data_IF_965199596449
#
_entry.id   IF_965199596449
#
_cell.length_a   1.000
_cell.length_b   1.000
_cell.length_c   1.000
_cell.angle_alpha   90.00
_cell.angle_beta   90.00
_cell.angle_gamma   90.00
#
_symmetry.space_group_name_H-M   'P 1'
#
loop_
_entity.id
_entity.type
_entity.pdbx_description
1 polymer ?
#
# COMPACT_ATOMS: atom_id res chain seq x y z
N UNK A 1 -34.49 -29.36 20.61
CA UNK A 1 -33.23 -28.63 20.47
C UNK A 1 -33.31 -27.99 18.65
N UNK A 2 -33.58 -26.91 18.79
CA UNK A 2 -33.23 -26.16 17.17
C UNK A 2 -31.63 -26.20 17.22
N UNK A 3 -31.56 -26.17 15.89
CA UNK A 3 -29.94 -26.37 15.65
C UNK A 3 -30.47 -24.94 14.77
N UNK A 4 -29.67 -23.96 15.41
CA UNK A 4 -29.53 -22.46 15.00
C UNK A 4 -28.03 -22.68 13.72
N UNK A 5 -28.40 -22.76 12.98
CA UNK A 5 -27.79 -22.69 11.59
C UNK A 5 -27.57 -21.40 11.27
N UNK A 6 -26.19 -21.00 11.67
CA UNK A 6 -25.21 -20.10 11.85
C UNK A 6 -24.56 -20.11 9.93
N UNK A 7 -25.12 -19.13 9.31
CA UNK A 7 -24.70 -18.89 7.83
C UNK A 7 -23.70 -17.75 8.09
N UNK A 8 -22.35 -18.56 7.71
CA UNK A 8 -21.15 -17.58 7.56
C UNK A 8 -21.51 -17.31 6.48
N UNK A 9 -22.00 -15.94 6.24
CA UNK A 9 -22.00 -15.34 4.84
C UNK A 9 -20.37 -14.28 4.68
N UNK A 10 -19.87 -15.44 3.93
CA UNK A 10 -18.19 -14.65 3.24
C UNK A 10 -19.04 -12.93 2.86
N UNK A 11 -18.48 -12.46 3.72
CA UNK A 11 -18.55 -10.73 3.38
C UNK A 11 -17.45 -10.73 2.24
N UNK A 12 -17.80 -10.99 1.06
CA UNK A 12 -17.27 -10.63 -0.27
C UNK A 12 -18.13 -9.38 -0.25
N UNK A 13 -16.94 -7.99 0.28
CA UNK A 13 -17.37 -6.77 -0.12
C UNK A 13 -15.74 -6.26 -1.24
N UNK A 14 -16.39 -6.08 -2.31
CA UNK A 14 -15.25 -5.40 -3.04
C UNK A 14 -14.70 -3.97 -2.33
N UNK A 15 -13.21 -4.24 -2.11
CA UNK A 15 -12.81 -3.05 -1.44
C UNK A 15 -12.80 -1.37 -2.52
N UNK A 16 -13.12 -1.88 -3.93
CA UNK A 16 -13.27 -1.56 -5.24
C UNK A 16 -13.51 0.37 -5.11
N UNK A 17 -14.46 0.14 -4.44
CA UNK A 17 -15.32 1.50 -4.61
C UNK A 17 -14.74 2.47 -3.83
N UNK A 18 -14.17 2.84 -3.18
CA UNK A 18 -13.06 4.41 -2.64
C UNK A 18 -11.82 4.07 -3.10
N UNK A 19 -11.29 3.57 -3.98
CA UNK A 19 -9.65 3.83 -4.32
C UNK A 19 -10.15 4.74 -5.18
N UNK A 20 -10.63 5.69 -5.85
CA UNK A 20 -11.25 5.89 -6.97
C UNK A 20 -10.46 7.73 -6.79
N UNK A 21 -9.30 7.87 -6.32
CA UNK A 21 -8.54 9.40 -6.76
C UNK A 21 -7.33 9.55 -5.90
N UNK A 22 -6.56 9.49 -6.52
CA UNK A 22 -4.94 9.81 -6.18
C UNK A 22 -3.75 8.79 -6.34
N UNK A 23 -3.48 7.85 -7.73
CA UNK A 23 -2.08 8.05 -7.82
C UNK A 23 -1.92 9.32 -8.80
N UNK A 24 -0.79 9.82 -8.68
CA UNK A 24 0.08 10.85 -9.23
C UNK A 24 -0.09 10.54 -10.47
N UNK A 25 -0.85 10.55 -11.00
CA UNK A 25 -0.35 11.11 -12.76
C UNK A 25 0.58 11.82 -13.18
N UNK A 26 1.66 11.10 -13.88
CA UNK A 26 2.56 12.36 -13.96
C UNK A 26 2.34 13.36 -15.07
N UNK A 27 2.18 14.72 -14.71
CA UNK A 27 1.61 15.82 -15.65
C UNK A 27 2.21 15.71 -16.72
N UNK A 28 1.71 15.14 -17.82
CA UNK A 28 2.28 15.62 -19.15
C UNK A 28 1.61 17.39 -19.01
N UNK A 29 2.57 17.89 -19.34
CA UNK A 29 1.81 19.48 -19.51
C UNK A 29 1.34 19.23 -20.23
N UNK A 30 -0.18 19.79 -20.75
CA UNK A 30 -0.57 20.57 -21.93
C UNK A 30 -0.45 21.88 -21.76
N UNK A 31 0.71 22.23 -22.98
CA UNK A 31 0.76 23.56 -23.53
C UNK A 31 -0.77 23.49 -24.13
N UNK A 32 -1.13 24.51 -24.17
CA UNK A 32 -2.52 25.17 -24.74
C UNK A 32 -2.34 26.32 -25.86
N UNK A 33 -1.94 25.57 -26.74
CA UNK A 33 -1.86 26.42 -27.96
C UNK A 33 -3.21 27.23 -28.41
N UNK A 34 -2.63 28.75 -27.89
CA UNK A 34 -3.05 30.21 -28.27
C UNK A 34 -3.04 30.49 -29.68
N UNK A 35 -3.29 30.52 -30.93
CA UNK A 35 -3.12 31.19 -31.97
C UNK A 35 -3.00 32.65 -32.21
N UNK A 36 -2.10 33.24 -33.05
CA UNK A 36 -1.81 34.31 -33.58
C UNK A 36 -1.76 35.69 -33.02
N UNK A 37 -1.17 36.76 -33.81
CA UNK A 37 -0.43 36.44 -35.37
C UNK A 37 0.84 36.91 -35.57
N UNK A 38 1.82 36.96 -36.57
CA UNK A 38 2.84 37.42 -36.80
C UNK A 38 2.77 39.01 -37.20
N UNK A 39 3.64 39.86 -37.37
CA UNK A 39 4.53 39.91 -38.91
C UNK A 39 5.68 40.78 -38.84
N UNK A 40 6.61 39.96 -39.42
CA UNK A 40 7.49 40.41 -40.45
C UNK A 40 8.49 41.20 -39.63
N UNK A 41 10.02 40.46 -40.09
CA UNK A 41 11.50 40.94 -40.76
C UNK A 41 12.56 41.93 -39.99
N UNK A 42 13.42 41.83 -40.24
CA UNK A 42 14.81 41.33 -40.85
C UNK A 42 16.15 41.51 -39.89
N UNK A 43 16.75 40.42 -41.21
CA UNK A 43 18.61 40.50 -41.34
C UNK A 43 19.41 40.98 -40.28
N UNK A 44 20.18 40.45 -39.85
CA UNK A 44 21.20 40.41 -39.84
C UNK A 44 22.63 39.64 -38.95
N UNK A 45 22.88 38.71 -39.50
CA UNK A 45 24.17 38.29 -39.97
C UNK A 45 25.54 38.90 -39.33
N UNK A 46 26.30 38.21 -38.51
CA UNK A 46 27.94 38.24 -38.28
C UNK A 46 28.39 37.14 -37.40
N UNK A 47 29.40 36.04 -37.67
CA UNK A 47 30.19 35.15 -37.35
C UNK A 47 31.28 35.92 -36.71
N UNK A 48 32.52 34.48 -36.23
CA UNK A 48 32.74 34.52 -34.99
C UNK A 48 34.27 35.39 -35.01
N UNK A 49 35.47 35.08 -34.21
CA UNK A 49 36.36 34.08 -34.15
C UNK A 49 36.86 33.47 -32.58
N UNK A 50 37.40 32.42 -32.98
CA UNK A 50 38.34 31.83 -32.45
C UNK A 50 39.35 32.66 -31.49
N UNK A 51 40.46 31.68 -30.67
CA UNK A 51 41.59 31.80 -29.78
C UNK A 51 41.01 30.95 -28.78
N UNK A 52 41.68 29.89 -28.38
CA UNK A 52 43.23 29.00 -28.28
C UNK A 52 43.83 29.30 -26.93
N UNK A 53 43.67 28.29 -26.31
CA UNK A 53 45.05 26.88 -25.69
C UNK A 53 45.98 27.60 -24.67
N UNK A 54 45.80 26.60 -23.49
CA UNK A 54 46.95 26.41 -23.09
C UNK A 54 47.18 25.21 -21.72
N UNK A 55 47.40 24.09 -21.39
CA UNK A 55 48.55 23.71 -21.52
C UNK A 55 49.05 23.94 -20.23
N UNK A 56 49.61 23.05 -18.68
CA UNK A 56 50.50 23.02 -17.48
C UNK A 56 50.25 21.87 -16.85
N UNK A 57 50.41 20.83 -16.96
CA UNK A 57 51.68 19.78 -16.17
C UNK A 57 51.83 19.88 -15.03
N UNK A 58 51.34 18.76 -14.69
CA UNK A 58 52.26 17.84 -13.40
C UNK A 58 53.05 18.15 -12.20
N UNK A 59 52.97 17.86 -10.86
CA UNK A 59 54.10 17.18 -10.30
C UNK A 59 53.69 16.62 -9.03
N UNK A 60 54.43 15.28 -8.79
CA UNK A 60 54.26 14.43 -7.80
C UNK A 60 55.22 15.05 -6.54
N UNK A 61 54.33 14.51 -5.40
CA UNK A 61 55.16 14.71 -4.22
C UNK A 61 55.10 13.15 -3.09
N UNK A 62 56.02 12.52 -2.94
CA UNK A 62 56.08 11.40 -1.87
C UNK A 62 56.33 11.99 -0.18
N UNK A 63 55.30 11.48 0.67
CA UNK A 63 55.70 11.77 1.98
C UNK A 63 55.47 11.05 2.81
N UNK A 64 55.85 10.23 3.68
CA UNK A 64 55.10 8.97 4.86
C UNK A 64 54.98 9.42 6.32
N UNK A 65 54.15 8.45 6.76
CA UNK A 65 54.12 8.16 8.33
C UNK A 65 53.74 8.88 9.25
N UNK A 66 53.04 8.78 9.83
CA UNK A 66 52.51 8.02 11.46
C UNK A 66 51.07 8.04 12.16
N UNK A 67 50.69 7.03 12.40
CA UNK A 67 49.69 6.77 13.46
C UNK A 67 49.99 7.28 14.73
N UNK A 68 49.28 7.60 15.80
CA UNK A 68 47.97 6.74 16.03
C UNK A 68 47.19 7.88 17.02
N UNK A 69 45.82 7.51 17.01
CA UNK A 69 44.64 8.16 17.54
C UNK A 69 43.19 7.86 17.78
N UNK A 70 42.81 6.71 18.33
CA UNK A 70 41.48 6.91 18.20
C UNK A 70 40.87 7.44 18.40
N UNK A 71 39.58 8.01 17.67
CA UNK A 71 38.48 8.50 17.87
C UNK A 71 37.34 7.71 16.91
N UNK A 72 36.50 6.92 18.08
CA UNK A 72 35.21 5.80 17.48
C UNK A 72 34.15 6.76 16.74
N UNK A 73 33.96 6.19 15.51
CA UNK A 73 33.15 7.17 14.68
C UNK A 73 32.00 6.59 14.95
N UNK A 74 30.86 7.43 15.05
CA UNK A 74 29.16 7.37 15.47
C UNK A 74 29.13 6.20 14.14
N UNK A 75 28.00 5.23 14.51
CA UNK A 75 27.84 4.02 13.88
C UNK A 75 27.33 4.46 12.84
N UNK A 76 27.88 4.15 11.72
CA UNK A 76 27.15 3.59 10.47
C UNK A 76 25.75 3.14 10.30
N UNK A 77 24.84 4.06 10.30
CA UNK A 77 23.54 3.66 9.86
C UNK A 77 23.76 2.31 8.73
N UNK A 78 23.03 1.54 8.87
CA UNK A 78 22.72 0.39 7.79
C UNK A 78 21.88 1.29 6.51
N UNK A 79 22.85 1.48 5.59
CA UNK A 79 22.09 2.04 4.17
C UNK A 79 21.64 0.63 3.84
N UNK A 80 20.26 0.53 4.14
CA UNK A 80 19.36 -0.02 3.01
C UNK A 80 19.94 -0.12 1.49
N UNK A 81 19.54 -1.84 1.48
CA UNK A 81 19.84 -1.40 -0.64
C UNK A 81 19.53 0.00 -1.31
N UNK A 82 20.27 0.16 -2.41
CA UNK A 82 19.69 1.09 -3.16
C UNK A 82 18.59 0.99 -3.89
N UNK A 83 17.84 1.97 -3.71
CA UNK A 83 16.26 1.93 -4.73
C UNK A 83 16.72 1.81 -5.75
N UNK A 84 15.39 1.05 -6.37
CA UNK A 84 15.45 0.78 -7.91
C UNK A 84 15.44 2.39 -8.91
N UNK A 85 16.14 2.44 -9.81
CA UNK A 85 16.02 3.59 -11.07
C UNK A 85 14.40 3.52 -11.38
N UNK A 86 14.30 4.90 -11.72
CA UNK A 86 12.93 4.62 -12.81
C UNK A 86 13.20 4.43 -14.31
N UNK A 87 12.31 3.41 -14.84
CA UNK A 87 12.26 2.86 -16.15
C UNK A 87 12.92 3.51 -17.08
N UNK A 88 13.86 3.36 -18.31
CA UNK A 88 14.04 4.41 -19.04
C UNK A 88 14.19 3.23 -20.32
N UNK A 89 13.93 4.39 -21.38
CA UNK A 89 13.87 4.00 -22.66
C UNK A 89 15.44 3.32 -23.33
N UNK A 90 15.47 2.57 -24.19
CA UNK A 90 16.96 2.35 -24.63
C UNK A 90 17.63 2.79 -26.21
N UNK A 91 15.75 3.90 -26.79
CA UNK A 91 16.17 4.22 -27.66
C UNK A 91 15.08 4.81 -28.48
N UNK A 92 14.72 5.80 -28.70
CA UNK A 92 13.93 7.03 -29.59
C UNK A 92 12.73 6.28 -29.96
N UNK A 93 12.72 4.93 -30.88
CA UNK A 93 12.02 4.38 -31.32
C UNK A 93 11.17 3.44 -30.51
N UNK A 94 12.10 3.24 -29.32
CA UNK A 94 10.96 2.16 -27.77
C UNK A 94 10.38 3.23 -26.87
N UNK A 95 10.91 4.59 -26.86
CA UNK A 95 10.16 5.53 -26.43
C UNK A 95 8.96 5.99 -27.04
N UNK A 96 8.92 5.97 -28.24
CA UNK A 96 7.78 6.75 -29.48
C UNK A 96 6.44 5.28 -29.18
N UNK A 97 7.27 4.07 -29.39
CA UNK A 97 6.33 3.16 -29.58
C UNK A 97 5.77 2.94 -27.83
N UNK A 98 6.75 3.40 -26.59
CA UNK A 98 5.76 3.32 -25.54
C UNK A 98 4.81 4.12 -25.62
N UNK A 99 4.80 5.70 -25.75
CA UNK A 99 3.96 6.66 -25.20
C UNK A 99 2.92 6.48 -26.26
N UNK A 100 3.10 5.76 -27.82
CA UNK A 100 1.75 5.05 -28.38
C UNK A 100 0.99 4.13 -27.68
N UNK A 101 1.23 3.24 -27.13
CA UNK A 101 0.78 2.06 -26.20
C UNK A 101 0.03 2.95 -25.41
N UNK A 102 1.33 3.58 -23.97
CA UNK A 102 0.84 4.44 -22.75
C UNK A 102 -0.70 4.89 -23.58
N UNK A 103 -0.79 5.54 -24.50
CA UNK A 103 -2.02 6.74 -25.04
C UNK A 103 -3.33 5.65 -25.18
N UNK A 104 -3.16 4.63 -24.99
CA UNK A 104 -4.63 3.56 -25.08
C UNK A 104 -5.26 3.36 -23.51
N UNK A 105 -6.32 3.61 -23.39
CA UNK A 105 -7.49 3.98 -22.53
C UNK A 105 -8.33 2.26 -21.93
N UNK A 106 -8.72 1.90 -23.10
CA UNK A 106 -9.74 0.81 -23.31
C UNK A 106 -8.60 -0.20 -22.51
N UNK A 107 -9.30 -1.68 -21.35
CA UNK A 107 -8.17 -2.23 -20.97
C UNK A 107 -8.22 -3.31 -22.27
N UNK A 108 -8.83 -4.02 -22.60
CA UNK A 108 -8.00 -4.92 -23.71
C UNK A 108 -7.67 -4.69 -24.87
N UNK A 109 -7.50 -3.03 -25.03
CA UNK A 109 -6.57 -2.69 -26.26
C UNK A 109 -5.42 -2.13 -26.01
N UNK A 110 -5.54 -1.84 -24.69
CA UNK A 110 -4.00 -1.48 -23.66
C UNK A 110 -3.20 -3.22 -23.22
N UNK A 111 -3.68 -3.78 -23.10
CA UNK A 111 -3.52 -5.13 -22.54
C UNK A 111 -2.51 -5.79 -24.11
N UNK A 112 -3.52 -5.78 -25.33
CA UNK A 112 -2.50 -5.93 -25.91
C UNK A 112 -1.89 -5.30 -26.46
N UNK A 113 -1.40 -3.53 -26.94
CA UNK A 113 -0.73 -2.80 -26.75
C UNK A 113 0.44 -3.05 -25.71
N UNK A 114 0.52 -3.60 -24.44
CA UNK A 114 1.59 -4.14 -24.10
C UNK A 114 2.21 -5.18 -24.04
N UNK A 115 1.48 -6.28 -24.68
CA UNK A 115 2.05 -7.40 -24.73
C UNK A 115 2.75 -7.53 -26.29
N UNK A 116 2.26 -6.42 -27.29
CA UNK A 116 2.83 -6.39 -28.62
C UNK A 116 3.95 -5.69 -28.08
N UNK A 117 4.38 -4.57 -27.32
CA UNK A 117 5.36 -3.83 -26.59
C UNK A 117 6.52 -4.90 -26.48
N UNK A 118 6.20 -5.62 -25.46
CA UNK A 118 7.42 -6.54 -24.93
C UNK A 118 7.43 -7.53 -25.85
N UNK A 119 7.08 -8.02 -26.72
CA UNK A 119 7.33 -9.19 -27.95
C UNK A 119 8.52 -8.12 -28.89
N UNK A 120 8.12 -6.80 -29.15
CA UNK A 120 8.79 -6.05 -29.97
C UNK A 120 10.47 -5.81 -29.29
N UNK A 121 10.16 -5.39 -27.68
CA UNK A 121 11.30 -4.57 -26.82
C UNK A 121 11.23 -5.47 -25.52
N UNK A 122 11.89 -6.83 -26.05
CA UNK A 122 11.97 -7.92 -24.82
C UNK A 122 12.63 -7.63 -23.18
N UNK A 123 13.86 -6.68 -23.84
CA UNK A 123 14.45 -6.32 -23.22
C UNK A 123 14.14 -4.92 -22.41
N UNK A 124 13.00 -4.30 -23.09
CA UNK A 124 12.55 -3.17 -22.19
C UNK A 124 12.21 -2.54 -20.61
N UNK A 125 12.62 -2.10 -20.07
CA UNK A 125 12.34 -1.77 -19.21
C UNK A 125 11.04 -1.25 -18.65
N UNK A 126 10.58 -0.55 -19.69
CA UNK A 126 9.29 -0.08 -20.19
C UNK A 126 7.67 -0.55 -19.93
N UNK A 127 8.54 -1.87 -20.41
CA UNK A 127 6.76 -3.12 -19.95
C UNK A 127 6.44 -3.33 -18.66
N UNK A 128 7.24 -2.64 -17.87
CA UNK A 128 5.91 -2.88 -16.39
C UNK A 128 5.42 -2.36 -16.19
N UNK A 129 5.99 -0.55 -16.98
CA UNK A 129 5.20 0.60 -16.85
C UNK A 129 3.72 0.61 -17.65
N UNK A 130 3.74 -0.65 -18.68
CA UNK A 130 2.33 -0.38 -19.64
C UNK A 130 1.45 -1.72 -19.57
N UNK A 131 2.01 -2.81 -18.12
CA UNK A 131 1.45 -3.55 -17.44
C UNK A 131 0.75 -2.91 -16.32
N UNK A 132 1.36 -2.29 -15.37
CA UNK A 132 0.51 -1.34 -14.57
C UNK A 132 -0.53 -0.65 -14.95
N UNK A 133 -0.28 0.08 -15.74
CA UNK A 133 -1.65 0.90 -16.42
C UNK A 133 -2.79 -0.10 -16.94
N UNK A 134 -2.52 -0.81 -17.80
CA UNK A 134 -3.21 -2.65 -17.71
C UNK A 134 -3.89 -2.54 -16.56
N UNK A 135 -3.08 -3.16 -15.20
CA UNK A 135 -3.56 -3.72 -14.10
C UNK A 135 -4.83 -2.87 -13.65
N UNK A 136 -4.37 -1.11 -14.08
CA UNK A 136 -5.15 -0.54 -13.17
C UNK A 136 -6.19 -0.12 -14.26
N UNK A 137 -6.28 -0.22 -15.03
CA UNK A 137 -7.36 -0.34 -16.24
C UNK A 137 -8.37 -1.16 -15.72
N UNK A 138 -8.02 -2.12 -15.80
CA UNK A 138 -9.08 -3.70 -15.43
C UNK A 138 -9.39 -3.35 -13.83
N UNK A 139 -8.65 -2.71 -13.10
CA UNK A 139 -9.04 -2.28 -11.89
C UNK A 139 -10.57 -1.45 -12.01
N UNK A 140 -9.90 -0.52 -12.77
CA UNK A 140 -11.23 0.74 -12.80
C UNK A 140 -12.47 -0.11 -13.54
N UNK A 141 -11.95 -1.45 -14.04
CA UNK A 141 -13.06 -1.72 -14.92
C UNK A 141 -14.05 -3.21 -14.04
N UNK A 142 -13.09 -3.24 -12.71
CA UNK A 142 -13.80 -4.91 -11.61
C UNK A 142 -13.50 -5.96 -12.36
N UNK A 143 -12.30 -6.01 -13.35
CA UNK A 143 -12.05 -7.12 -13.93
C UNK A 143 -10.83 -7.72 -12.50
N UNK A 144 -11.23 -8.35 -11.80
CA UNK A 144 -10.22 -9.13 -11.62
C UNK A 144 -9.65 -10.15 -11.45
N UNK A 145 -10.27 -11.02 -12.43
CA UNK A 145 -9.23 -12.06 -12.83
C UNK A 145 -8.42 -11.59 -14.35
N UNK A 146 -8.57 -10.53 -14.80
CA UNK A 146 -7.43 -10.13 -15.70
C UNK A 146 -6.98 -9.13 -14.80
N UNK A 147 -6.68 -8.34 -13.73
CA UNK A 147 -6.16 -7.90 -12.62
C UNK A 147 -4.99 -8.82 -12.62
N UNK A 148 -5.43 -10.16 -11.56
CA UNK A 148 -4.95 -11.25 -11.03
C UNK A 148 -3.87 -11.73 -12.71
N UNK A 149 -4.52 -11.88 -13.47
CA UNK A 149 -3.31 -12.35 -14.69
C UNK A 149 -2.19 -11.25 -15.11
N UNK A 150 -2.61 -10.00 -15.19
CA UNK A 150 -1.87 -9.29 -15.63
C UNK A 150 -1.16 -9.11 -14.34
N UNK A 151 -1.57 -8.98 -13.04
CA UNK A 151 -0.59 -8.66 -12.01
C UNK A 151 0.91 -9.34 -12.08
N UNK A 152 0.26 -10.90 -12.54
CA UNK A 152 1.80 -11.80 -11.99
C UNK A 152 2.49 -12.31 -13.52
N UNK A 153 1.71 -11.01 -14.69
CA UNK A 153 2.95 -10.92 -15.47
C UNK A 153 3.73 -9.78 -15.20
N UNK A 154 3.53 -9.04 -14.44
CA UNK A 154 4.24 -8.01 -13.69
C UNK A 154 5.73 -8.63 -12.66
N UNK A 155 4.58 -9.40 -12.15
CA UNK A 155 5.60 -10.01 -10.79
C UNK A 155 6.48 -11.34 -11.64
N UNK A 156 6.66 -11.54 -13.11
CA UNK A 156 7.29 -12.37 -13.25
C UNK A 156 8.69 -11.04 -14.13
N UNK A 157 8.31 -10.09 -14.14
CA UNK A 157 9.22 -9.09 -14.95
C UNK A 157 9.92 -8.95 -13.72
N UNK A 158 9.63 -8.39 -12.86
CA UNK A 158 9.77 -7.67 -11.67
C UNK A 158 8.79 -8.44 -10.51
N UNK A 159 9.61 -9.58 -9.64
CA UNK A 159 9.29 -9.97 -8.91
C UNK A 159 8.99 -9.31 -7.74
N UNK A 160 10.17 -8.22 -7.53
CA UNK A 160 9.63 -7.44 -6.48
C UNK A 160 8.72 -5.79 -6.10
N UNK A 161 7.85 -6.32 -7.35
CA UNK A 161 7.37 -4.84 -7.35
C UNK A 161 6.11 -4.73 -6.68
N UNK A 162 6.37 -4.26 -5.76
CA UNK A 162 5.05 -4.08 -4.30
C UNK A 162 3.68 -3.45 -4.94
N UNK A 163 3.62 -2.70 -5.80
CA UNK A 163 1.91 -2.83 -6.11
C UNK A 163 1.49 -4.19 -6.69
N UNK A 164 2.15 -4.76 -7.81
CA UNK A 164 1.70 -5.71 -8.18
C UNK A 164 1.69 -7.29 -6.92
N UNK A 165 2.51 -7.31 -6.39
CA UNK A 165 2.85 -7.83 -5.45
C UNK A 165 1.26 -8.25 -4.24
N UNK A 166 0.97 -6.39 -4.03
CA UNK A 166 -0.37 -6.25 -2.95
C UNK A 166 -1.38 -6.83 -3.80
N UNK A 167 -1.63 -6.17 -5.30
CA UNK A 167 -2.54 -6.20 -6.28
C UNK A 167 -3.04 -8.05 -6.30
N UNK A 168 -1.93 -7.90 -6.48
CA UNK A 168 -2.64 -9.92 -6.82
C UNK A 168 -3.01 -10.42 -5.21
N UNK A 169 -1.92 -10.04 -4.16
CA UNK A 169 -2.55 -10.76 -3.26
C UNK A 169 -3.96 -10.07 -2.26
N UNK A 170 -4.68 -9.12 -3.17
CA UNK A 170 -5.68 -8.79 -2.86
C UNK A 170 -6.98 -9.88 -3.38
N UNK A 171 -6.99 -9.81 -4.44
CA UNK A 171 -7.45 -10.73 -5.67
C UNK A 171 -8.02 -11.54 -5.14
N UNK A 172 -6.46 -12.85 -4.49
CA UNK A 172 -6.31 -14.03 -4.52
C UNK A 172 -7.12 -13.94 -2.90
N UNK A 173 -6.85 -12.87 -1.73
CA UNK A 173 -7.28 -13.04 -0.45
C UNK A 173 -9.13 -12.76 -0.57
N UNK A 174 -9.46 -11.93 -1.52
CA UNK A 174 -10.86 -11.43 -1.45
C UNK A 174 -11.94 -12.49 -2.31
N UNK A 175 -11.25 -13.19 -3.48
CA UNK A 175 -11.68 -14.49 -4.53
C UNK A 175 -11.74 -15.45 -3.33
N UNK A 176 -11.07 -16.14 -2.44
CA UNK A 176 -10.78 -17.05 -1.96
C UNK A 176 -11.83 -17.59 -0.94
N UNK A 177 -12.78 -18.81 -1.24
CA UNK A 177 -13.81 -19.07 -0.17
C UNK A 177 -13.51 -20.03 0.78
N UNK A 178 -13.94 -20.80 1.66
CA UNK A 178 -13.30 -21.73 2.82
C UNK A 178 -14.19 -23.21 2.17
N UNK A 179 -14.80 -22.81 1.33
CA UNK A 179 -15.23 -24.22 0.24
C UNK A 179 -14.35 -24.58 -1.14
N UNK A 180 -13.75 -23.27 -1.00
CA UNK A 180 -12.60 -23.92 -2.49
C UNK A 180 -11.75 -24.51 -1.92
N UNK A 181 -11.49 -25.93 -3.41
CA UNK A 181 -10.62 -26.60 -3.26
C UNK A 181 -9.30 -26.57 -3.03
N UNK A 182 -8.50 -24.98 -3.32
CA UNK A 182 -7.38 -24.32 -3.64
C UNK A 182 -7.54 -22.87 -2.26
N UNK A 183 -8.34 -23.40 -1.58
CA UNK A 183 -8.64 -22.14 -0.55
C UNK A 183 -6.88 -22.08 0.64
N UNK A 184 -6.42 -22.67 0.78
CA UNK A 184 -5.28 -23.01 1.25
C UNK A 184 -3.85 -22.53 0.95
N UNK A 185 -3.80 -22.77 -0.62
CA UNK A 185 -2.86 -22.66 -1.73
C UNK A 185 -3.26 -21.31 -2.17
N UNK A 186 -4.46 -20.80 -2.31
CA UNK A 186 -4.55 -18.92 -2.38
C UNK A 186 -4.21 -18.32 -1.28
N UNK A 187 -4.59 -18.64 0.03
CA UNK A 187 -4.00 -17.63 0.89
C UNK A 187 -2.88 -18.19 1.51
N UNK A 188 -1.95 -19.29 1.14
CA UNK A 188 -0.40 -19.24 1.29
C UNK A 188 0.06 -18.07 0.38
N UNK A 189 -0.62 -18.56 -1.19
CA UNK A 189 0.22 -17.59 -1.79
C UNK A 189 0.07 -15.82 -1.59
N UNK A 190 -1.15 -15.66 -1.02
CA UNK A 190 -1.84 -13.97 -0.58
C UNK A 190 -0.70 -13.35 0.21
N UNK A 191 -1.10 -14.70 1.39
CA UNK A 191 -0.17 -14.50 2.57
C UNK A 191 1.53 -14.31 2.28
N UNK A 192 2.53 -14.98 1.27
CA UNK A 192 3.42 -14.85 1.12
C UNK A 192 3.68 -13.19 0.19
N UNK A 193 2.83 -12.90 -1.35
CA UNK A 193 2.84 -11.84 -1.90
C UNK A 193 2.80 -10.72 -1.09
N UNK A 194 1.59 -10.51 -0.10
CA UNK A 194 1.63 -9.35 1.01
C UNK A 194 2.89 -9.29 1.49
N UNK A 195 3.47 -10.16 2.45
CA UNK A 195 4.88 -10.13 3.35
C UNK A 195 5.48 -9.80 2.50
N UNK A 196 6.06 -9.85 1.21
CA UNK A 196 7.17 -9.46 0.35
C UNK A 196 7.01 -8.16 -0.07
N UNK A 197 5.65 -7.97 -0.55
CA UNK A 197 5.56 -6.27 -1.06
C UNK A 197 5.78 -6.10 0.56
N UNK A 198 5.50 -5.69 1.88
CA UNK A 198 6.04 -5.07 3.16
C UNK A 198 7.33 -4.66 3.20
N UNK A 199 8.30 -5.96 2.49
CA UNK A 199 9.94 -5.95 2.48
C UNK A 199 10.64 -4.60 1.25
N UNK A 200 9.30 -4.73 0.65
CA UNK A 200 9.98 -4.18 -0.96
C UNK A 200 9.44 -2.90 -1.24
N UNK A 201 8.56 -2.26 -0.25
CA UNK A 201 8.15 -1.14 -0.86
C UNK A 201 8.89 0.08 -0.38
N UNK A 202 9.67 -0.39 0.60
CA UNK A 202 10.70 0.84 0.74
C UNK A 202 12.37 1.12 -0.08
N UNK A 203 11.95 -0.07 -0.72
CA UNK A 203 13.64 -0.18 -2.04
C UNK A 203 13.17 -0.22 -3.25
N UNK A 204 12.14 -1.10 -3.72
CA UNK A 204 11.28 -0.87 -4.98
C UNK A 204 9.95 -0.10 -5.45
N UNK A 205 9.18 0.22 -4.81
CA UNK A 205 8.31 1.41 -5.26
C UNK A 205 9.24 2.74 -5.91
N UNK A 206 9.07 3.02 -7.06
CA UNK A 206 9.46 4.17 -7.94
C UNK A 206 8.64 5.62 -7.52
N UNK A 207 9.40 6.24 -7.35
CA UNK A 207 9.19 7.87 -7.82
C UNK A 207 10.27 8.77 -8.23
N UNK A 208 9.14 9.88 -9.15
CA UNK A 208 9.97 10.83 -9.78
C UNK A 208 11.26 11.55 -8.74
N UNK A 209 12.46 11.65 -9.26
CA UNK A 209 13.68 12.40 -8.31
C UNK A 209 13.00 13.78 -7.86
N UNK A 210 12.19 14.10 -8.17
CA UNK A 210 11.56 15.53 -7.36
C UNK A 210 9.86 15.40 -6.54
N UNK A 211 10.13 14.12 -6.50
CA UNK A 211 8.55 13.88 -5.82
C UNK A 211 8.49 14.50 -4.24
N UNK A 212 7.58 15.40 -3.90
CA UNK A 212 7.26 15.67 -2.51
C UNK A 212 7.58 14.05 -1.30
N UNK A 213 8.52 14.87 -0.63
CA UNK A 213 8.86 13.61 0.35
C UNK A 213 7.31 13.24 1.19
N UNK A 214 6.19 14.26 1.40
CA UNK A 214 5.28 14.06 1.57
C UNK A 214 4.46 12.76 1.10
N UNK A 215 4.11 13.11 -0.46
CA UNK A 215 3.66 12.24 -1.26
C UNK A 215 4.56 10.94 -1.29
N UNK A 216 5.32 10.55 -1.21
CA UNK A 216 5.88 9.51 -1.37
C UNK A 216 6.18 8.30 0.08
N UNK A 217 6.04 9.40 1.33
CA UNK A 217 5.38 8.79 2.10
C UNK A 217 4.04 8.39 2.49
N UNK A 218 3.01 9.21 1.97
CA UNK A 218 1.73 8.97 1.60
C UNK A 218 0.89 7.63 1.27
N UNK A 219 2.17 7.67 -0.07
CA UNK A 219 1.84 6.60 -1.44
C UNK A 219 2.55 5.11 -0.36
N UNK A 220 3.90 5.54 0.47
CA UNK A 220 4.59 3.87 1.02
C UNK A 220 3.76 3.49 2.35
N UNK A 221 2.95 4.43 2.85
CA UNK A 221 2.03 4.13 3.98
C UNK A 221 0.60 3.69 3.12
N UNK A 222 0.08 3.47 2.55
CA UNK A 222 -1.27 3.87 1.81
C UNK A 222 -1.21 1.89 1.40
N UNK A 223 0.43 1.70 0.59
CA UNK A 223 0.20 0.44 0.38
C UNK A 223 0.72 -0.42 1.26
N UNK A 224 1.55 0.19 2.18
CA UNK A 224 1.77 -1.07 3.83
C UNK A 224 0.10 -1.26 4.31
N UNK A 225 -0.94 -0.17 4.37
CA UNK A 225 -1.89 -0.27 4.95
C UNK A 225 -2.62 -1.42 4.07
N UNK A 226 -2.88 -1.33 2.88
CA UNK A 226 -3.27 -2.39 2.08
C UNK A 226 -2.79 -3.92 2.23
N UNK A 227 -1.42 -3.96 2.58
CA UNK A 227 -0.57 -5.01 2.93
C UNK A 227 -1.52 -5.58 4.00
N UNK A 228 -1.28 -5.06 5.16
CA UNK A 228 -1.69 -5.05 6.33
C UNK A 228 -3.18 -5.73 6.24
N UNK A 229 -4.12 -4.78 5.49
CA UNK A 229 -5.54 -5.25 5.23
C UNK A 229 -5.97 -6.86 4.84
N UNK A 230 -4.64 -6.86 3.85
CA UNK A 230 -4.91 -8.39 3.08
C UNK A 230 -4.19 -9.22 4.08
N UNK A 231 -3.40 -9.24 5.09
CA UNK A 231 -3.20 -10.35 6.07
C UNK A 231 -3.65 -10.52 7.19
N UNK A 232 -4.77 -9.31 7.26
CA UNK A 232 -5.94 -9.09 8.80
C UNK A 232 -6.93 -9.81 7.56
N UNK A 233 -7.31 -9.99 6.78
CA UNK A 233 -8.24 -10.52 6.22
C UNK A 233 -8.11 -11.91 6.19
N UNK A 234 -6.88 -12.38 5.46
CA UNK A 234 -6.65 -13.65 5.46
C UNK A 234 -6.44 -14.60 6.71
N UNK A 235 -6.21 -13.59 7.57
CA UNK A 235 -6.03 -14.23 9.46
C UNK A 235 -7.35 -14.24 10.06
N UNK A 236 -8.47 -13.46 9.22
CA UNK A 236 -10.31 -13.53 9.10
C UNK A 236 -10.30 -14.85 8.62
N UNK A 237 -10.05 -15.31 7.57
CA UNK A 237 -10.56 -16.12 6.85
C UNK A 237 -9.67 -17.91 7.31
N UNK A 238 -8.66 -17.93 7.93
CA UNK A 238 -8.13 -18.57 9.33
C UNK A 238 -8.76 -18.35 10.74
N UNK A 239 -9.84 -18.03 10.94
CA UNK A 239 -9.92 -17.40 12.12
C UNK A 239 -9.05 -17.50 13.33
N UNK A 240 -7.95 -17.01 12.66
CA UNK A 240 -6.67 -16.19 13.63
C UNK A 240 -7.11 -14.69 14.46
N UNK A 241 -7.94 -14.37 14.84
CA UNK A 241 -8.47 -13.25 15.38
C UNK A 241 -7.66 -12.76 15.99
N UNK A 242 -6.41 -12.91 16.46
CA UNK A 242 -5.95 -12.07 17.28
C UNK A 242 -4.82 -11.22 16.53
N UNK A 243 -4.44 -12.49 15.26
CA UNK A 243 -3.00 -12.16 14.10
C UNK A 243 -4.39 -10.95 13.17
N UNK A 244 -5.44 -11.28 12.80
CA UNK A 244 -6.22 -10.48 12.24
C UNK A 244 -6.28 -9.23 12.70
N UNK A 245 -7.18 -8.61 14.49
CA UNK A 245 -7.03 -7.68 15.15
C UNK A 245 -5.56 -7.06 14.63
N UNK A 246 -4.27 -7.22 15.20
CA UNK A 246 -3.17 -6.54 15.17
C UNK A 246 -2.79 -6.08 13.82
N UNK A 247 -2.80 -6.86 12.36
CA UNK A 247 -3.16 -6.45 11.13
C UNK A 247 -3.90 -5.44 10.58
N UNK A 248 -4.66 -5.38 11.28
CA UNK A 248 -6.19 -3.96 10.73
C UNK A 248 -6.00 -3.37 11.63
N UNK A 249 -5.64 -3.44 12.60
CA UNK A 249 -4.74 -1.92 13.52
C UNK A 249 -3.91 -1.10 12.90
N UNK A 250 -2.48 -2.10 12.69
CA UNK A 250 -1.84 -1.65 11.73
C UNK A 250 -2.23 -1.13 9.96
N UNK A 251 -2.85 -1.44 9.55
CA UNK A 251 -3.51 -1.24 8.55
C UNK A 251 -4.38 0.46 8.65
N UNK A 252 -5.10 0.50 9.69
CA UNK A 252 -6.00 1.40 10.15
C UNK A 252 -4.68 2.57 10.74
N UNK A 253 -3.98 2.30 11.41
CA UNK A 253 -2.81 3.48 11.55
C UNK A 253 -2.11 3.79 10.79
N UNK A 254 -1.84 3.38 9.52
CA UNK A 254 -1.39 4.02 8.55
C UNK A 254 -1.95 4.85 7.64
N UNK A 255 -3.78 4.52 8.00
CA UNK A 255 -4.32 5.25 6.38
C UNK A 255 -5.25 6.51 7.23
N UNK A 256 -5.12 6.81 8.41
CA UNK A 256 -6.11 7.76 9.15
C UNK A 256 -6.39 8.73 8.23
N UNK A 257 -5.86 9.53 7.25
CA UNK A 257 -6.21 10.26 6.23
C UNK A 257 -7.10 10.40 5.53
N UNK A 258 -7.64 8.84 5.31
CA UNK A 258 -7.99 8.13 4.32
C UNK A 258 -8.92 6.63 4.80
N UNK A 259 -9.27 7.00 6.00
CA UNK A 259 -9.89 5.85 6.28
C UNK A 259 -10.60 4.89 6.58
N UNK A 260 -10.58 3.46 5.80
CA UNK A 260 -11.42 2.46 5.58
C UNK A 260 -12.49 1.51 6.44
N UNK A 261 -13.71 2.04 6.14
CA UNK A 261 -15.02 1.76 6.62
C UNK A 261 -14.51 -0.08 6.88
N UNK A 262 -13.97 -0.35 5.80
CA UNK A 262 -13.92 -2.50 5.75
C UNK A 262 -13.06 -2.80 7.16
N UNK A 263 -11.81 -2.01 6.85
CA UNK A 263 -10.73 -2.35 8.00
C UNK A 263 -10.96 -2.32 9.73
N UNK A 264 -12.25 -1.00 9.50
CA UNK A 264 -12.51 -0.73 10.96
C UNK A 264 -13.87 -2.04 11.45
N UNK A 265 -14.38 -2.15 10.65
CA UNK A 265 -15.75 -3.34 10.53
C UNK A 265 -14.94 -4.78 11.04
N UNK A 266 -13.64 -5.10 10.02
CA UNK A 266 -13.17 -6.43 10.38
C UNK A 266 -12.67 -6.51 11.10
N UNK A 267 -11.80 -5.43 11.51
CA UNK A 267 -11.22 -5.40 13.39
C UNK A 267 -12.50 -5.06 14.24
N UNK A 268 -13.83 -4.76 14.07
CA UNK A 268 -14.38 -4.78 14.95
C UNK A 268 -14.97 -6.46 15.24
N UNK A 269 -15.39 -6.89 14.51
CA UNK A 269 -15.50 -8.53 14.04
C UNK A 269 -14.16 -8.80 14.27
N UNK A 270 -13.51 -8.88 14.68
CA UNK A 270 -12.35 -9.80 14.86
C UNK A 270 -11.79 -10.02 16.96
N UNK A 271 -12.40 -8.38 17.15
CA UNK A 271 -12.13 -7.92 18.47
C UNK A 271 -13.51 -9.13 19.24
N UNK A 272 -14.32 -8.79 18.65
CA UNK A 272 -15.94 -9.70 19.46
C UNK A 272 -15.69 -11.01 18.89
N UNK A 273 -14.54 -11.89 18.02
CA UNK A 273 -14.88 -13.41 18.54
C UNK A 273 -13.79 -13.44 19.78
N UNK A 274 -12.69 -12.24 19.74
CA UNK A 274 -11.78 -12.44 21.00
C UNK A 274 -12.32 -12.27 22.75
N UNK A 275 -14.06 -11.79 21.96
CA UNK A 275 -15.02 -11.88 23.37
C UNK A 275 -14.61 -10.36 24.21
N UNK A 276 -14.19 -9.15 22.94
CA UNK A 276 -13.52 -8.12 23.51
C UNK A 276 -14.52 -7.19 23.27
N UNK A 277 -15.92 -7.52 23.70
CA UNK A 277 -16.44 -6.71 23.49
C UNK A 277 -16.78 -5.19 23.40
N UNK A 278 -16.26 -4.58 23.92
CA UNK A 278 -16.08 -3.24 24.55
C UNK A 278 -15.58 -2.29 23.54
N UNK A 279 -14.34 -2.95 23.35
CA UNK A 279 -13.21 -2.47 22.48
C UNK A 279 -14.07 -2.58 21.11
N UNK A 280 -14.34 -3.88 20.53
CA UNK A 280 -15.29 -3.94 19.78
C UNK A 280 -16.23 -3.09 18.89
N UNK A 281 -17.30 -2.33 19.71
CA UNK A 281 -18.14 -1.79 20.07
C UNK A 281 -17.37 -0.17 19.98
N UNK A 282 -16.00 0.44 20.19
CA UNK A 282 -16.03 1.13 19.87
C UNK A 282 -15.20 1.77 18.69
N UNK A 283 -14.95 0.32 17.81
CA UNK A 283 -14.20 0.54 16.63
C UNK A 283 -15.93 0.01 15.21
N UNK A 284 -16.41 -0.91 15.98
CA UNK A 284 -17.51 -0.70 15.50
C UNK A 284 -18.99 0.44 15.18
N UNK A 285 -18.41 1.40 16.37
CA UNK A 285 -19.38 2.65 15.59
C UNK A 285 -18.46 3.86 15.27
N UNK A 286 -17.35 3.75 14.59
CA UNK A 286 -16.46 4.46 13.96
C UNK A 286 -16.59 4.03 12.60
N UNK A 287 -16.44 2.62 12.56
CA UNK A 287 -16.73 1.75 11.08
C UNK A 287 -18.42 2.58 10.78
N UNK A 288 -19.40 2.54 11.61
CA UNK A 288 -20.90 2.98 11.06
C UNK A 288 -20.91 4.95 10.79
N UNK A 289 -19.81 5.09 11.63
CA UNK A 289 -19.55 7.20 11.17
C UNK A 289 -18.80 7.02 9.99
N UNK A 290 -17.73 6.23 9.34
CA UNK A 290 -17.20 5.82 8.26
C UNK A 290 -18.01 5.83 6.97
N UNK A 291 -18.70 4.26 7.26
CA UNK A 291 -19.56 4.00 5.78
C UNK A 291 -21.12 4.74 5.60
N UNK A 292 -20.50 5.10 4.18
CA UNK A 292 -21.97 5.49 3.72
C UNK A 292 -23.16 4.87 4.24
N UNK A 293 -24.50 5.35 4.39
CA UNK A 293 -25.67 4.53 4.96
C UNK A 293 -26.47 3.54 3.93
N UNK A 294 -26.32 3.87 2.97
CA UNK A 294 -26.57 2.85 1.49
C UNK A 294 -25.68 1.61 1.06
N UNK A 295 -25.06 1.43 1.65
CA UNK A 295 -23.75 0.59 1.32
C UNK A 295 -23.78 -0.42 2.30
N UNK A 296 -23.45 -2.07 1.40
CA UNK A 296 -23.09 -3.08 2.30
C UNK A 296 -22.42 -3.02 3.78
N UNK A 297 -21.62 -2.63 3.52
CA UNK A 297 -20.52 -2.15 4.44
C UNK A 297 -21.48 -1.60 6.04
N UNK A 298 -21.84 -0.50 5.40
CA UNK A 298 -22.23 0.57 6.46
C UNK A 298 -23.91 -0.30 7.32
N UNK A 299 -24.34 -1.32 6.19
CA UNK A 299 -25.77 -2.16 6.96
C UNK A 299 -24.66 -3.06 8.19
N UNK A 300 -23.67 -3.34 7.47
CA UNK A 300 -23.09 -4.62 8.32
C UNK A 300 -22.71 -4.10 9.75
N UNK A 301 -21.75 -3.08 9.36
CA UNK A 301 -21.63 -2.09 10.53
C UNK A 301 -22.23 -1.36 11.83
N UNK A 302 -24.16 -1.40 11.60
CA UNK A 302 -25.11 -0.90 11.93
C UNK A 302 -24.95 -2.92 12.93
N UNK A 303 -25.75 -3.67 12.17
CA UNK A 303 -25.70 -4.51 12.58
C UNK A 303 -24.99 -5.17 13.94
N UNK A 304 -23.82 -5.08 13.38
CA UNK A 304 -22.79 -5.66 14.54
C UNK A 304 -22.42 -4.27 15.42
N UNK A 305 -22.53 -2.92 15.61
CA UNK A 305 -22.88 -2.63 16.68
C UNK A 305 -23.56 -2.69 17.09
N UNK A 306 -24.96 -2.80 16.97
CA UNK A 306 -26.02 -2.85 17.97
C UNK A 306 -26.12 -4.25 18.64
N UNK A 307 -25.74 -5.40 18.13
CA UNK A 307 -25.62 -6.40 18.53
C UNK A 307 -24.07 -6.31 19.71
N UNK A 308 -23.08 -5.55 19.37
CA UNK A 308 -22.26 -5.18 20.62
C UNK A 308 -22.96 -4.74 21.84
N UNK A 309 -23.82 -3.57 21.61
CA UNK A 309 -24.42 -2.76 22.35
C UNK A 309 -25.64 -3.48 23.18
N UNK A 310 -26.01 -4.80 22.88
CA UNK A 310 -26.99 -5.93 23.63
C UNK A 310 -25.65 -6.61 24.42
N UNK A 311 -24.91 -6.91 23.92
CA UNK A 311 -23.81 -7.90 24.88
C UNK A 311 -22.64 -6.94 26.07
N UNK A 312 -23.09 -5.23 25.60
CA UNK A 312 -21.83 -4.83 26.33
C UNK A 312 -23.15 -3.48 27.34
N UNK A 313 -24.49 -4.09 27.43
CA UNK A 313 -25.37 -3.64 28.48
C UNK A 313 -25.54 -1.75 27.94
N UNK A 314 -24.93 -1.46 26.45
CA UNK A 314 -24.71 0.10 25.80
C UNK A 314 -23.69 0.78 26.66
N UNK A 315 -22.44 0.45 27.00
CA UNK A 315 -21.82 0.79 27.84
C UNK A 315 -20.46 0.52 26.99
N UNK A 316 -20.03 1.79 25.62
CA UNK A 316 -18.55 1.87 25.04
C UNK A 316 -17.78 2.80 25.97
N UNK A 317 -16.98 1.84 26.92
CA UNK A 317 -15.38 2.91 27.65
C UNK A 317 -14.82 2.48 27.16
N UNK A 318 -14.13 3.04 26.55
CA UNK A 318 -12.21 2.60 25.79
C UNK A 318 -11.39 2.54 27.21
N UNK A 319 -11.18 0.74 26.83
CA UNK A 319 -10.21 0.79 27.69
C UNK A 319 -8.68 1.99 27.39
N UNK A 320 -8.56 2.78 28.61
CA UNK A 320 -6.95 3.47 28.10
C UNK A 320 -6.19 2.37 27.79
N UNK A 321 -5.67 2.17 26.54
CA UNK A 321 -4.24 1.62 26.39
C UNK A 321 -3.69 2.94 26.16
N UNK A 322 -2.76 3.93 26.56
CA UNK A 322 -1.64 4.32 26.71
C UNK A 322 -0.60 3.58 27.04
N UNK A 323 0.26 3.44 25.90
CA UNK A 323 2.03 2.65 26.25
C UNK A 323 2.56 3.15 27.41
N UNK A 324 2.70 2.92 28.63
CA UNK A 324 3.49 3.23 29.44
C UNK A 324 3.00 3.94 31.10
N UNK A 325 1.84 3.27 31.37
CA UNK A 325 1.36 3.42 32.24
C UNK A 325 2.00 2.40 33.55
N UNK A 326 2.92 2.20 34.31
CA UNK A 326 3.41 1.77 35.52
C UNK A 326 2.06 1.34 36.29
N UNK A 327 2.00 -0.31 36.43
CA UNK A 327 0.90 -0.88 37.58
C UNK A 327 0.86 -0.11 38.67
N UNK A 328 -0.46 -0.01 39.27
CA UNK A 328 -0.43 0.91 40.59
C UNK A 328 -0.35 0.01 41.76
N UNK A 329 0.58 0.04 42.95
CA UNK A 329 1.23 0.06 43.94
C UNK A 329 0.06 -0.86 44.44
N UNK A 330 0.15 -2.04 45.01
CA UNK A 330 -1.24 -2.64 45.41
C UNK A 330 -1.20 -2.50 46.95
N UNK A 331 -2.46 -1.49 47.33
CA UNK A 331 -3.11 -1.09 48.72
C UNK A 331 -2.93 -2.09 49.57
N UNK A 332 -2.35 -1.92 50.48
CA UNK A 332 -1.92 -2.72 51.94
C UNK A 332 -3.23 -2.92 52.38
N UNK A 333 -3.76 -4.36 52.36
CA UNK A 333 -5.02 -4.59 53.44
C UNK A 333 -4.47 -4.04 55.16
N UNK A 334 -5.20 -3.55 55.42
CA UNK A 334 -5.51 -3.33 57.06
C UNK A 334 -5.96 -4.60 57.81
N UNK A 335 -5.60 -5.23 58.70
CA UNK A 335 -6.07 -6.02 59.62
C UNK A 335 -7.18 -5.72 60.27
N UNK A 336 -8.42 -6.52 59.62
CA UNK A 336 -9.92 -6.13 60.45
C UNK A 336 -10.03 -6.82 62.41
N UNK A 337 -9.68 -5.96 63.01
CA UNK A 337 -9.97 -6.34 64.37
C UNK A 337 -11.16 -6.82 64.95
N UNK A 338 -11.00 -8.02 65.21
CA UNK A 338 -12.35 -8.66 65.86
C UNK A 338 -12.95 -8.78 67.13
N UNK A 339 -14.18 -8.16 67.48
CA UNK A 339 -14.42 -7.85 68.94
C UNK A 339 -14.45 -9.08 70.18
N UNK A 340 -13.81 -8.63 70.96
CA UNK A 340 -13.65 -10.05 71.98
C UNK A 340 -15.32 -9.96 73.33
N UNK A 341 -15.69 -10.93 73.66
CA UNK A 341 -16.93 -10.89 74.00
C UNK A 341 -16.58 -10.94 75.63
N UNK A 342 -17.66 -9.81 76.38
CA UNK A 342 -17.70 -10.20 77.87
C UNK A 342 -19.06 -10.98 77.78
#
# INVERSE_FOLDING_TARGET
MKRVLVVLIALVIPTWVLAQNNYPQGSASQSSAQQSPAPKTSTQQTSPPSGSSQQGSAQQGSGAANQPGGTTAPGAAQQGPPAKHPPQAKSQDEYKAFQTAAAITDPAAAEKAADDFAAKFPASELKVLLYRQTMNAYQNANNAEKMLEIGRKIIAIDPDDPQALISVAEVLSERSRPTDLDFNDKNAEATKLATHALETIDTDLMFAADAPPERVKSAKDWLRSTAYSVLGNLAMGKENYPVAAKNLQQAIDLNQQQPDPVNFLRLAVALDKQNKYAEALVVANKAVTLAPENTQVGTLARQERDRLKQLTGGSATPAATAPGAKPPASATQQPQQTPVPH
#
